data_IF_725225803954
#
_entry.id   IF_725225803954
#
_cell.length_a   1.000
_cell.length_b   1.000
_cell.length_c   1.000
_cell.angle_alpha   90.00
_cell.angle_beta   90.00
_cell.angle_gamma   90.00
#
_symmetry.space_group_name_H-M   'P 1'
#
loop_
_entity.id
_entity.type
_entity.pdbx_description
1 polymer ?
#
# COMPACT_ATOMS: atom_id res chain seq x y z
N UNK A 1 1.97 8.13 -6.97
CA UNK A 1 2.32 9.67 -6.31
C UNK A 1 1.52 9.45 -5.06
N UNK A 2 0.16 8.82 -5.25
CA UNK A 2 -0.65 8.98 -4.06
C UNK A 2 -0.47 8.02 -2.91
N UNK A 3 0.18 6.78 -2.64
CA UNK A 3 0.75 6.23 -1.72
C UNK A 3 2.06 7.35 -0.84
N UNK A 4 2.64 7.72 -1.31
CA UNK A 4 3.73 8.85 -0.95
C UNK A 4 3.24 9.81 0.17
N UNK A 5 1.68 10.63 -0.66
CA UNK A 5 0.97 11.89 0.03
C UNK A 5 0.28 10.74 1.54
N UNK A 6 0.14 9.35 1.04
CA UNK A 6 -0.95 8.69 2.48
C UNK A 6 -0.05 8.34 3.39
N UNK A 7 1.29 7.51 3.08
CA UNK A 7 2.17 7.09 4.17
C UNK A 7 3.67 7.64 4.07
N UNK A 8 4.23 7.79 2.92
CA UNK A 8 5.65 8.34 2.67
C UNK A 8 6.30 6.46 2.18
N UNK A 9 5.34 6.17 1.42
CA UNK A 9 6.05 4.98 1.19
C UNK A 9 5.79 4.11 2.10
N UNK A 10 5.54 3.79 3.63
CA UNK A 10 5.46 3.12 4.69
C UNK A 10 4.19 2.21 5.17
N UNK A 11 4.59 1.28 5.89
CA UNK A 11 3.35 0.32 6.05
C UNK A 11 2.80 1.46 8.03
N UNK A 12 2.09 2.31 7.70
CA UNK A 12 1.44 2.47 8.69
C UNK A 12 0.13 3.16 9.02
N UNK A 13 -0.11 2.97 10.16
CA UNK A 13 -2.17 3.00 10.86
C UNK A 13 -1.90 4.64 11.23
N UNK A 14 -3.10 4.84 10.67
CA UNK A 14 -3.62 6.33 10.67
C UNK A 14 -4.26 5.79 12.30
N UNK A 15 -5.01 7.02 12.91
CA UNK A 15 -5.55 7.68 13.79
C UNK A 15 -7.13 6.77 13.75
N UNK A 16 -7.44 7.05 12.37
CA UNK A 16 -8.82 6.37 11.44
C UNK A 16 -8.71 5.29 11.38
N UNK A 17 -7.65 4.41 11.71
CA UNK A 17 -7.77 2.79 11.21
C UNK A 17 -7.08 2.57 10.06
N UNK A 18 -6.83 3.77 8.95
CA UNK A 18 -6.07 3.56 7.91
C UNK A 18 -4.95 2.80 7.82
N UNK A 19 -4.81 1.89 6.78
CA UNK A 19 -3.55 0.61 6.84
C UNK A 19 -2.20 0.78 5.98
N UNK A 20 -1.81 0.53 5.79
CA UNK A 20 -0.26 0.14 4.69
C UNK A 20 -0.03 1.65 3.80
N UNK A 21 0.38 1.31 2.76
CA UNK A 21 1.48 2.08 1.69
C UNK A 21 -0.06 3.09 1.25
N UNK A 22 -1.11 2.57 0.88
CA UNK A 22 -2.36 3.39 0.01
C UNK A 22 -3.81 3.68 1.90
N UNK A 23 -2.77 3.63 2.98
CA UNK A 23 -4.05 4.18 3.69
C UNK A 23 -5.45 3.79 3.58
N UNK A 24 -5.88 2.47 3.58
CA UNK A 24 -7.02 1.80 2.98
C UNK A 24 -7.76 1.35 4.36
N UNK A 25 -8.81 2.50 4.70
CA UNK A 25 -9.59 1.69 5.43
C UNK A 25 -10.30 0.29 5.53
N UNK A 26 -10.54 -0.05 6.82
CA UNK A 26 -11.16 -1.98 6.79
C UNK A 26 -12.05 -1.89 5.58
N UNK A 27 -12.77 -1.26 5.76
CA UNK A 27 -14.52 -1.52 4.95
C UNK A 27 -13.83 -1.58 3.32
N UNK A 28 -13.28 -0.01 3.40
CA UNK A 28 -12.52 -0.26 1.62
C UNK A 28 -12.17 -1.43 1.17
N UNK A 29 -11.03 -1.86 2.12
CA UNK A 29 -10.20 -3.39 1.81
C UNK A 29 -11.17 -4.52 1.11
N UNK A 30 -11.87 -4.75 2.30
CA UNK A 30 -13.07 -5.41 2.28
C UNK A 30 -13.93 -5.42 0.71
N UNK A 31 -14.17 -4.37 0.90
CA UNK A 31 -14.88 -3.90 -0.81
C UNK A 31 -13.91 -3.96 -2.22
N UNK A 32 -12.92 -4.22 -1.94
CA UNK A 32 -12.16 -4.39 -3.26
C UNK A 32 -11.43 -5.68 -2.46
N UNK A 33 -12.13 -6.55 -1.95
CA UNK A 33 -11.37 -8.09 -2.23
C UNK A 33 -10.45 -8.37 -1.62
N UNK A 34 -9.85 -7.84 -0.29
CA UNK A 34 -8.74 -7.37 0.61
C UNK A 34 -9.41 -8.26 2.00
N UNK A 35 -8.33 -9.53 2.71
CA UNK A 35 -8.52 -10.54 3.68
C UNK A 35 -8.28 -9.60 4.83
N UNK A 36 -9.04 -9.19 5.38
CA UNK A 36 -8.78 -8.05 6.97
C UNK A 36 -9.24 -8.72 7.91
N UNK A 37 -8.35 -9.26 9.29
CA UNK A 37 -8.51 -9.97 10.15
C UNK A 37 -7.42 -10.15 10.70
N UNK A 38 -7.60 -10.31 12.17
CA UNK A 38 -6.54 -10.95 13.33
C UNK A 38 -5.30 -11.49 12.75
N UNK A 39 -5.10 -12.42 11.92
CA UNK A 39 -4.38 -13.41 11.35
C UNK A 39 -3.60 -12.65 10.38
N UNK A 40 -4.28 -12.62 9.49
CA UNK A 40 -4.13 -11.38 7.88
C UNK A 40 -4.50 -10.23 7.69
N UNK A 41 -4.11 -9.23 7.36
CA UNK A 41 -4.18 -7.91 7.08
C UNK A 41 -3.49 -7.54 5.90
N UNK A 42 -4.16 -7.84 4.91
CA UNK A 42 -3.77 -7.65 3.07
C UNK A 42 -3.65 -6.41 3.00
N UNK A 43 -3.87 -5.10 3.79
CA UNK A 43 -3.46 -4.07 3.39
C UNK A 43 -2.50 -3.59 3.40
N UNK A 44 -1.47 -4.21 4.65
CA UNK A 44 0.44 -4.27 4.08
C UNK A 44 0.54 -4.86 3.64
N UNK A 45 0.10 -5.68 2.59
CA UNK A 45 1.30 -6.33 1.12
C UNK A 45 0.89 -5.21 0.11
N UNK A 46 1.29 -4.96 -0.38
CA UNK A 46 1.97 -3.47 -1.41
C UNK A 46 1.30 -4.21 -2.42
N UNK A 47 0.75 -5.38 -2.82
CA UNK A 47 0.80 -5.54 -4.59
C UNK A 47 -0.63 -5.51 -4.42
N UNK A 48 -1.16 -6.62 -2.97
CA UNK A 48 -2.42 -7.00 -3.11
C UNK A 48 -2.75 -5.27 -2.83
N UNK A 49 -3.03 -4.67 -1.96
CA UNK A 49 -3.32 -3.11 -1.61
C UNK A 49 -3.24 -2.50 -3.02
N UNK A 50 -2.11 -2.16 -3.58
CA UNK A 50 -1.79 -1.61 -4.86
C UNK A 50 -3.07 -2.10 -5.96
N UNK A 51 -3.18 -3.10 -6.05
CA UNK A 51 -4.41 -3.37 -6.98
C UNK A 51 -6.03 -3.51 -6.34
N UNK A 52 -6.11 -3.59 -4.88
CA UNK A 52 -7.60 -3.03 -4.84
C UNK A 52 -7.56 -1.32 -4.65
N UNK A 53 -6.55 -0.51 -4.01
CA UNK A 53 -5.98 0.91 -4.46
C UNK A 53 -6.60 1.35 -6.31
N UNK A 54 -6.05 0.20 -7.17
CA UNK A 54 -6.23 0.84 -8.58
C UNK A 54 -7.28 0.27 -9.22
N UNK A 55 -8.31 -0.68 -8.64
CA UNK A 55 -9.60 -0.97 -8.73
C UNK A 55 -10.46 0.36 -8.57
N UNK A 56 -10.06 1.13 -7.03
CA UNK A 56 -10.93 2.00 -6.23
C UNK A 56 -10.94 3.09 -7.27
N UNK A 57 -9.78 3.61 -7.68
CA UNK A 57 -9.27 3.90 -8.29
C UNK A 57 -9.85 4.42 -10.03
N UNK A 58 -9.70 3.60 -10.58
CA UNK A 58 -10.61 3.07 -12.19
C UNK A 58 -12.29 3.22 -11.43
N UNK A 59 -12.29 2.64 -10.69
CA UNK A 59 -14.14 2.95 -10.36
C UNK A 59 -14.52 4.34 -10.04
N UNK A 60 -13.16 5.12 -9.38
CA UNK A 60 -13.72 6.62 -9.51
C UNK A 60 -13.51 6.96 -10.27
N UNK A 61 -12.67 6.68 -11.67
CA UNK A 61 -12.51 8.10 -12.66
C UNK A 61 -14.06 7.71 -13.55
N UNK A 62 -14.45 6.51 -13.61
CA UNK A 62 -15.24 6.07 -14.10
C UNK A 62 -17.21 7.02 -13.62
N UNK A 63 -16.72 6.95 -12.27
CA UNK A 63 -18.06 7.47 -11.78
C UNK A 63 -17.52 9.42 -12.09
N UNK A 64 -16.66 10.20 -12.03
CA UNK A 64 -16.37 11.44 -11.84
C UNK A 64 -15.63 12.08 -13.48
N UNK A 65 -14.91 11.58 -14.22
CA UNK A 65 -14.84 11.57 -15.66
C UNK A 65 -13.20 12.81 -15.72
N UNK A 66 -12.91 12.45 -13.90
CA UNK A 66 -12.02 13.44 -13.97
C UNK A 66 -10.73 13.13 -12.70
N UNK A 67 -9.49 12.99 -13.13
CA UNK A 67 -8.31 12.54 -11.95
C UNK A 67 -8.15 13.51 -10.64
N UNK A 68 -8.49 14.56 -10.82
CA UNK A 68 -8.83 15.53 -9.59
C UNK A 68 -10.14 15.13 -9.30
N UNK A 69 -11.04 14.95 -9.47
CA UNK A 69 -12.17 14.56 -8.87
C UNK A 69 -11.86 12.97 -8.04
N UNK A 70 -11.41 12.38 -8.74
CA UNK A 70 -10.49 10.84 -8.04
C UNK A 70 -9.80 11.10 -7.41
N UNK A 71 -8.68 11.99 -7.17
CA UNK A 71 -8.09 12.13 -6.36
C UNK A 71 -9.02 12.88 -4.81
N UNK A 72 -9.57 13.91 -4.86
CA UNK A 72 -10.16 14.16 -3.94
C UNK A 72 -11.16 13.57 -3.36
N UNK A 73 -11.60 12.40 -3.83
CA UNK A 73 -12.69 11.61 -3.79
C UNK A 73 -11.59 9.81 -2.82
N UNK A 74 -10.83 9.97 -2.91
CA UNK A 74 -9.85 9.00 -2.46
C UNK A 74 -9.70 9.78 -1.29
N UNK A 75 -9.36 10.73 -0.52
CA UNK A 75 -8.94 11.67 0.79
C UNK A 75 -10.51 11.91 1.59
N UNK A 76 -11.50 12.60 0.54
CA UNK A 76 -12.76 13.00 1.31
C UNK A 76 -13.46 11.81 0.95
N UNK A 77 -13.43 10.45 0.48
CA UNK A 77 -15.00 9.63 0.51
C UNK A 77 -15.39 10.21 -0.65
N UNK A 78 -15.80 9.37 -2.00
CA UNK A 78 -16.66 9.52 -2.85
C UNK A 78 -18.50 10.33 -2.52
N UNK A 79 -18.86 9.80 -1.62
CA UNK A 79 -20.40 9.79 -1.69
C UNK A 79 -20.09 11.77 -1.17
N UNK A 80 -19.15 12.20 -0.51
CA UNK A 80 -18.61 13.55 -0.08
C UNK A 80 -18.76 14.62 -1.10
N UNK A 81 -17.74 13.82 -1.73
CA UNK A 81 -17.51 14.48 -3.66
C UNK A 81 -18.56 14.75 -4.17
N UNK A 82 -19.44 13.60 -4.46
CA UNK A 82 -20.72 13.48 -5.47
C UNK A 82 -21.58 14.23 -5.10
N UNK A 83 -22.01 14.52 -3.34
CA UNK A 83 -22.64 15.44 -2.20
C UNK A 83 -22.44 16.69 -2.80
N UNK A 84 -20.82 17.17 -2.54
CA UNK A 84 -20.98 18.59 -3.04
C UNK A 84 -20.39 19.15 -4.79
N UNK A 85 -20.56 18.55 -5.08
CA UNK A 85 -20.41 18.14 -6.75
C UNK A 85 -21.92 18.63 -7.14
N UNK A 86 -22.94 18.00 -6.44
CA UNK A 86 -24.72 18.32 -6.78
C UNK A 86 -25.07 19.68 -6.23
N UNK A 87 -24.77 19.89 -4.25
CA UNK A 87 -24.60 20.64 -3.94
C UNK A 87 -24.59 22.33 -4.31
N UNK A 88 -22.94 22.27 -4.64
CA UNK A 88 -22.49 23.99 -5.44
C UNK A 88 -22.61 23.76 -6.87
N UNK A 89 -23.31 22.86 -7.73
CA UNK A 89 -23.68 22.68 -9.04
C UNK A 89 -22.36 22.65 -9.52
N UNK A 90 -20.93 22.20 -8.92
CA UNK A 90 -19.57 22.28 -9.58
C UNK A 90 -19.48 20.94 -10.27
N UNK A 91 -18.94 21.47 -11.84
CA UNK A 91 -18.50 20.28 -12.51
C UNK A 91 -16.89 19.41 -12.73
N UNK A 92 -16.03 20.55 -12.27
CA UNK A 92 -14.47 20.95 -11.89
C UNK A 92 -14.42 20.31 -10.56
N UNK A 93 -13.57 19.79 -10.02
CA UNK A 93 -12.48 19.97 -9.28
C UNK A 93 -12.39 21.58 -8.42
N UNK A 94 -11.41 22.31 -9.60
CA UNK A 94 -11.93 23.63 -9.38
C UNK A 94 -12.38 24.40 -9.26
N UNK A 95 -14.11 24.06 -9.46
CA UNK A 95 -14.99 25.17 -9.07
C UNK A 95 -15.65 24.37 -7.57
N UNK A 96 -14.85 24.29 -7.05
CA UNK A 96 -15.44 22.83 -5.66
C UNK A 96 -14.88 23.61 -4.93
N UNK A 97 -15.80 23.85 -3.68
CA UNK A 97 -15.18 24.06 -1.90
C UNK A 97 -15.62 22.58 -1.59
N UNK A 98 -14.01 22.73 -0.79
CA UNK A 98 -14.11 21.59 -0.38
C UNK A 98 -12.99 22.01 0.95
N UNK A 99 -12.69 20.89 1.87
CA UNK A 99 -11.93 21.01 2.94
C UNK A 99 -10.49 21.49 2.49
N UNK A 100 -9.76 22.33 3.07
CA UNK A 100 -8.61 22.61 3.45
C UNK A 100 -7.32 21.40 2.83
N UNK A 101 -7.73 20.36 3.99
CA UNK A 101 -7.10 18.90 4.07
C UNK A 101 -6.97 18.51 2.19
N UNK A 102 -8.09 18.09 1.88
CA UNK A 102 -8.61 17.96 0.38
C UNK A 102 -8.22 18.59 -0.88
N UNK A 103 -8.30 20.11 -0.30
CA UNK A 103 -7.27 21.17 -1.43
C UNK A 103 -5.86 20.35 -1.51
N UNK A 104 -5.41 20.72 0.07
CA UNK A 104 -3.88 20.18 -0.02
C UNK A 104 -3.40 19.36 -0.27
N UNK A 105 -4.09 18.21 -0.82
CA UNK A 105 -3.81 16.84 -1.10
C UNK A 105 -3.84 16.52 -2.02
N UNK A 106 -4.18 17.70 -3.24
CA UNK A 106 -4.51 17.03 -4.68
C UNK A 106 -2.98 18.06 -4.95
N UNK A 107 -2.72 19.52 -4.52
CA UNK A 107 -1.32 20.16 -4.97
C UNK A 107 -0.24 19.03 -4.25
N UNK A 108 -0.29 18.62 -2.91
CA UNK A 108 0.89 17.27 -2.38
C UNK A 108 1.33 16.58 -3.56
N UNK A 109 0.32 16.04 -3.82
CA UNK A 109 0.24 15.41 -5.29
C UNK A 109 0.77 15.86 -6.36
N UNK A 110 0.68 16.64 -6.89
CA UNK A 110 0.89 17.31 -8.17
C UNK A 110 2.28 18.18 -8.08
N UNK A 111 2.76 18.26 -6.85
CA UNK A 111 4.50 18.81 -6.44
C UNK A 111 5.04 17.57 -5.95
N UNK A 112 4.71 16.35 -5.71
CA UNK A 112 5.42 14.89 -5.87
C UNK A 112 5.56 14.45 -7.74
N UNK A 113 4.47 14.72 -7.72
CA UNK A 113 4.90 14.13 -9.73
C UNK A 113 5.36 14.75 -10.05
N UNK A 114 5.69 16.05 -9.62
CA UNK A 114 6.66 17.45 -10.77
C UNK A 114 8.32 16.57 -9.97
N UNK A 115 8.52 16.59 -9.28
CA UNK A 115 9.58 16.06 -8.56
C UNK A 115 9.93 14.96 -8.88
N UNK A 116 9.44 13.74 -9.02
CA UNK A 116 9.55 12.84 -9.60
C UNK A 116 9.86 12.77 -10.74
N UNK A 117 8.84 13.44 -11.54
CA UNK A 117 9.54 13.19 -13.36
C UNK A 117 10.24 14.26 -13.62
N UNK A 118 10.96 15.09 -12.96
CA UNK A 118 11.75 16.14 -12.87
C UNK A 118 12.53 16.54 -11.93
N UNK A 119 13.35 15.24 -11.29
CA UNK A 119 13.89 15.45 -10.03
C UNK A 119 15.28 16.66 -9.93
N UNK A 120 16.05 16.56 -10.92
CA UNK A 120 17.12 17.61 -10.98
C UNK A 120 16.86 18.68 -11.63
N UNK A 121 15.40 19.39 -12.08
CA UNK A 121 14.79 20.78 -12.55
C UNK A 121 14.76 20.85 -10.86
N UNK A 122 14.61 20.19 -9.70
CA UNK A 122 14.15 21.04 -8.45
C UNK A 122 15.26 20.23 -7.64
N UNK A 123 16.87 20.32 -7.95
CA UNK A 123 17.97 19.98 -7.26
C UNK A 123 17.90 18.86 -6.93
N UNK A 124 17.61 17.75 -7.43
CA UNK A 124 18.09 15.77 -6.93
C UNK A 124 18.41 15.75 -7.71
N UNK A 125 20.26 15.86 -7.70
CA UNK A 125 20.78 14.44 -8.06
C UNK A 125 20.87 12.99 -7.54
N UNK A 126 19.94 12.43 -8.18
CA UNK A 126 20.21 10.79 -7.35
C UNK A 126 20.99 10.24 -8.87
N UNK A 127 21.99 9.65 -7.67
CA UNK A 127 23.35 8.49 -8.57
C UNK A 127 22.79 6.98 -8.47
N UNK A 128 23.41 6.21 -9.47
CA UNK A 128 22.54 5.03 -9.47
C UNK A 128 22.48 4.22 -8.24
N UNK A 129 24.09 4.94 -7.60
CA UNK A 129 24.14 3.81 -6.47
C UNK A 129 23.86 4.21 -5.06
N UNK A 130 22.86 5.51 -5.34
CA UNK A 130 21.96 5.76 -4.04
C UNK A 130 20.40 5.24 -3.78
N UNK A 131 20.08 4.84 -5.12
CA UNK A 131 19.31 4.16 -5.22
C UNK A 131 18.97 2.25 -4.27
N UNK A 132 17.92 2.60 -3.84
CA UNK A 132 17.77 0.93 -3.09
C UNK A 132 17.19 -0.08 -3.98
N UNK A 133 18.39 -0.80 -3.95
CA UNK A 133 18.07 -2.32 -4.58
C UNK A 133 16.98 -3.16 -4.49
N UNK A 134 16.19 -3.31 -5.89
CA UNK A 134 15.03 -4.38 -5.74
C UNK A 134 15.48 -6.02 -5.21
N UNK A 135 14.94 -6.60 -4.15
CA UNK A 135 15.36 -7.53 -3.31
C UNK A 135 14.63 -8.68 -4.40
N UNK A 136 14.92 -9.51 -5.22
CA UNK A 136 14.51 -10.67 -5.81
C UNK A 136 13.71 -11.72 -4.62
N UNK A 137 12.76 -11.98 -4.95
CA UNK A 137 11.77 -13.16 -3.70
C UNK A 137 11.54 -13.75 -5.22
N UNK A 138 10.74 -15.31 -4.21
CA UNK A 138 10.34 -15.98 -4.76
C UNK A 138 9.10 -16.50 -4.07
N UNK A 139 8.16 -17.49 -4.30
CA UNK A 139 6.74 -17.77 -3.20
C UNK A 139 6.47 -18.82 -3.24
N UNK A 140 6.51 -19.23 -1.61
CA UNK A 140 5.85 -20.34 -1.26
C UNK A 140 4.58 -20.33 -0.74
N UNK A 141 3.34 -21.58 -1.39
CA UNK A 141 1.94 -21.73 -1.24
C UNK A 141 1.97 -22.33 0.16
N UNK A 142 1.49 -21.69 0.49
CA UNK A 142 0.86 -22.29 2.01
C UNK A 142 -0.82 -22.54 1.90
N UNK A 143 -1.52 -23.93 2.08
CA UNK A 143 -2.46 -24.08 1.87
C UNK A 143 -3.15 -24.41 3.32
N UNK A 144 -2.57 -24.74 4.17
CA UNK A 144 -2.64 -25.15 5.71
C UNK A 144 -2.90 -24.20 6.72
N UNK A 145 -3.05 -24.88 7.77
CA UNK A 145 -2.42 -24.37 9.08
C UNK A 145 -0.91 -24.11 9.37
N UNK A 146 -0.18 -22.93 9.73
CA UNK A 146 1.22 -23.00 10.21
C UNK A 146 1.45 -22.70 11.69
N UNK A 147 1.76 -23.69 12.41
CA UNK A 147 2.01 -23.76 13.81
C UNK A 147 2.81 -22.13 14.55
N UNK A 148 3.86 -22.26 13.86
CA UNK A 148 4.73 -21.15 14.06
C UNK A 148 6.02 -20.70 13.13
N UNK A 149 5.35 -19.44 12.84
CA UNK A 149 6.25 -18.92 11.73
C UNK A 149 7.66 -18.81 11.90
N UNK A 150 8.48 -18.71 12.62
CA UNK A 150 9.74 -18.86 13.27
C UNK A 150 9.91 -19.88 12.53
N UNK A 151 9.55 -21.63 12.96
CA UNK A 151 9.87 -22.82 12.56
C UNK A 151 9.81 -22.51 10.91
N UNK A 152 8.60 -22.44 10.15
CA UNK A 152 8.41 -21.87 8.93
C UNK A 152 9.79 -21.06 8.25
N UNK A 153 10.34 -19.51 8.93
CA UNK A 153 11.19 -19.05 8.49
C UNK A 153 12.32 -19.81 8.15
N UNK A 154 13.05 -20.55 9.39
CA UNK A 154 13.96 -21.37 9.61
C UNK A 154 14.24 -22.50 8.07
N UNK A 155 12.85 -23.00 8.55
CA UNK A 155 13.01 -24.20 6.81
C UNK A 155 13.02 -23.56 5.98
N UNK A 156 12.82 -22.70 5.56
CA UNK A 156 13.05 -21.84 4.54
C UNK A 156 14.29 -20.61 4.09
N UNK A 157 15.28 -21.21 5.35
CA UNK A 157 16.86 -20.74 5.15
C UNK A 157 16.47 -19.02 5.29
N UNK A 158 15.74 -18.28 6.26
CA UNK A 158 15.72 -17.02 6.60
C UNK A 158 15.37 -16.62 7.92
N UNK A 159 15.41 -15.65 8.30
CA UNK A 159 15.08 -15.27 9.82
C UNK A 159 13.86 -15.08 9.81
N UNK A 160 13.14 -15.27 11.20
CA UNK A 160 11.92 -14.49 11.04
C UNK A 160 11.48 -13.39 10.90
N UNK A 161 12.38 -11.98 11.15
CA UNK A 161 12.77 -10.72 10.53
C UNK A 161 12.50 -10.77 9.46
N UNK A 162 12.92 -11.40 8.31
CA UNK A 162 12.93 -11.33 6.89
C UNK A 162 11.90 -11.42 6.02
N UNK A 163 10.92 -12.85 7.24
CA UNK A 163 9.70 -13.19 6.62
C UNK A 163 8.61 -11.97 6.89
N UNK A 164 9.20 -11.47 8.14
CA UNK A 164 8.23 -10.39 8.47
C UNK A 164 8.38 -9.19 8.22
N UNK A 165 9.21 -8.76 7.34
CA UNK A 165 9.56 -7.67 6.62
C UNK A 165 9.01 -8.25 5.39
N UNK A 166 8.74 -9.04 4.74
CA UNK A 166 8.51 -9.19 3.06
C UNK A 166 7.28 -10.06 3.34
N UNK A 167 6.45 -10.52 4.29
CA UNK A 167 5.24 -10.34 4.86
C UNK A 167 4.30 -9.59 5.90
N UNK A 168 4.59 -8.65 5.72
CA UNK A 168 4.20 -7.63 7.11
C UNK A 168 2.52 -8.28 7.19
N UNK A 169 1.79 -8.41 6.03
CA UNK A 169 0.26 -9.13 6.16
C UNK A 169 0.21 -10.22 7.46
N UNK A 170 1.22 -10.44 7.37
CA UNK A 170 0.72 -11.79 8.65
C UNK A 170 1.02 -11.09 9.91
N UNK A 171 -0.04 -11.28 10.34
CA UNK A 171 -0.14 -10.36 11.69
C UNK A 171 0.03 -11.31 13.22
N UNK A 172 0.31 -12.47 12.98
CA UNK A 172 0.19 -13.51 14.28
C UNK A 172 1.62 -13.66 14.15
N UNK A 173 2.12 -14.85 15.05
CA UNK A 173 3.36 -15.62 14.74
C UNK A 173 2.90 -17.12 14.16
N UNK A 174 1.70 -17.57 14.22
CA UNK A 174 0.94 -18.77 13.66
C UNK A 174 -0.11 -18.07 12.43
N UNK A 175 -0.61 -18.87 11.67
CA UNK A 175 -1.87 -19.11 10.78
C UNK A 175 -2.72 -20.53 10.87
N UNK A 176 -3.79 -20.22 11.23
CA UNK A 176 -5.03 -21.21 11.51
C UNK A 176 -5.64 -21.65 10.47
N UNK A 177 -5.86 -20.64 9.27
CA UNK A 177 -6.65 -21.09 8.02
C UNK A 177 -7.61 -22.32 7.58
N UNK A 178 -8.30 -21.90 8.96
CA UNK A 178 -9.57 -23.73 9.08
C UNK A 178 -10.35 -23.64 7.50
N UNK A 179 -10.28 -22.38 6.42
CA UNK A 179 -10.94 -22.41 5.09
C UNK A 179 -9.93 -22.80 4.17
N UNK A 180 -8.70 -23.42 4.30
CA UNK A 180 -8.12 -23.85 3.20
C UNK A 180 -7.18 -23.09 2.03
N UNK A 181 -7.26 -21.46 2.61
CA UNK A 181 -7.02 -20.66 1.61
C UNK A 181 -5.46 -20.62 0.82
N UNK A 182 -5.07 -20.37 -0.23
CA UNK A 182 -3.70 -20.37 -0.61
C UNK A 182 -3.17 -18.91 -0.40
N UNK A 183 -1.84 -18.91 0.86
CA UNK A 183 -1.06 -17.71 0.83
C UNK A 183 0.02 -18.14 -0.19
N UNK A 184 0.20 -16.86 -0.62
CA UNK A 184 1.47 -16.98 -1.19
C UNK A 184 2.88 -16.39 0.01
N UNK A 185 3.49 -17.09 0.40
CA UNK A 185 4.55 -16.69 1.43
C UNK A 185 6.00 -15.96 0.22
N UNK A 186 6.34 -14.52 0.79
CA UNK A 186 7.40 -14.38 -0.13
C UNK A 186 8.44 -14.63 0.40
N UNK A 187 9.77 -14.71 -0.30
CA UNK A 187 11.03 -15.62 0.43
C UNK A 187 11.73 -14.69 -0.32
N UNK A 188 12.95 -13.74 0.38
CA UNK A 188 13.84 -13.07 -0.65
C UNK A 188 14.54 -14.56 -1.26
N UNK A 189 15.60 -14.39 -2.35
CA UNK A 189 16.21 -14.80 -2.70
C UNK A 189 17.91 -14.67 -2.00
N UNK A 190 18.91 -15.29 -2.09
CA UNK A 190 19.84 -15.46 -1.97
C UNK A 190 20.75 -14.56 -2.49
N UNK A 191 21.81 -13.03 -2.20
CA UNK A 191 22.45 -13.16 -0.59
C UNK A 191 20.97 -12.84 0.14
N UNK A 192 20.31 -12.21 -0.39
CA UNK A 192 19.45 -11.22 0.35
C UNK A 192 18.68 -12.17 1.44
N UNK A 193 18.91 -13.56 1.57
CA UNK A 193 18.24 -14.60 2.45
C UNK A 193 18.76 -14.57 4.31
N UNK A 194 20.11 -13.91 4.31
CA UNK A 194 20.73 -14.02 4.90
C UNK A 194 20.43 -12.45 5.95
N UNK A 195 20.23 -12.46 7.44
CA UNK A 195 20.91 -11.42 8.03
C UNK A 195 21.52 -10.47 8.44
N UNK A 196 22.66 -12.10 8.87
CA UNK A 196 24.10 -11.50 9.82
C UNK A 196 25.27 -11.78 8.39
N UNK A 197 24.93 -12.75 7.23
CA UNK A 197 26.21 -13.21 6.73
C UNK A 197 26.57 -12.14 5.42
N UNK A 198 26.29 -10.76 5.66
CA UNK A 198 26.72 -9.63 4.33
C UNK A 198 26.86 -8.14 5.04
N UNK A 199 27.38 -8.12 7.01
CA UNK A 199 27.46 -6.91 7.12
C UNK A 199 29.23 -7.12 7.30
N UNK A 200 29.77 -7.95 7.23
CA UNK A 200 30.75 -8.32 7.16
C UNK A 200 32.33 -8.12 5.67
N UNK A 201 31.81 -7.48 4.81
CA UNK A 201 32.49 -7.36 3.38
C UNK A 201 32.02 -5.86 3.20
#
# INVERSE_FOLDING_TARGET
YMPLVESGLRNVVSPAHAVGFWQLLKSTAREYGLEVDNQVDERYDVEKSTRAASRYLKKSYKRFGSWTLVVASFNAGQKRIARFMKQQKAKSFYDLLVADETSRYIYRMLAFKMIFENPEHYGFYINPSQEYPVIPTHNIEVKGAVKDWADFAHAHGISYKLLKYFNPWLRKTYLKNFHHKTYEIKIPNAPFNMTDAKLKE
#
